data_IF_565088861896
#
_entry.id   IF_565088861896
#
_cell.length_a   1.000
_cell.length_b   1.000
_cell.length_c   1.000
_cell.angle_alpha   90.00
_cell.angle_beta   90.00
_cell.angle_gamma   90.00
#
_symmetry.space_group_name_H-M   'P 1'
#
loop_
_entity.id
_entity.type
_entity.pdbx_description
1 polymer ?
#
# COMPACT_ATOMS: atom_id res chain seq x y z
N UNK A 1 -14.49 -18.44 -4.19
CA UNK A 1 -14.23 -20.11 -4.04
C UNK A 1 -12.55 -20.41 -5.00
N UNK A 2 -11.42 -20.07 -5.04
CA UNK A 2 -10.46 -20.82 -5.45
C UNK A 2 -9.24 -20.16 -4.62
N UNK A 3 -8.42 -20.29 -3.15
CA UNK A 3 -7.73 -19.97 -2.41
C UNK A 3 -6.05 -19.76 -3.98
N UNK A 4 -5.29 -18.87 -3.47
CA UNK A 4 -4.17 -18.99 -4.31
C UNK A 4 -3.48 -20.52 -4.25
N UNK A 5 -2.06 -20.87 -5.06
CA UNK A 5 -2.10 -22.21 -4.55
C UNK A 5 -0.28 -22.25 -5.12
N UNK A 6 -0.06 -21.20 -5.45
CA UNK A 6 1.48 -20.66 -5.44
C UNK A 6 2.18 -19.79 -4.47
N UNK A 7 1.04 -19.27 -3.98
CA UNK A 7 1.58 -17.60 -3.08
C UNK A 7 1.21 -18.01 -1.84
N UNK A 8 1.57 -18.21 -0.47
CA UNK A 8 1.13 -17.81 0.82
C UNK A 8 1.13 -16.36 0.96
N UNK A 9 -0.86 -16.28 1.51
CA UNK A 9 -1.17 -14.46 1.52
C UNK A 9 -0.92 -14.58 2.99
N UNK A 10 -0.49 -13.52 3.59
CA UNK A 10 -0.76 -12.86 5.01
C UNK A 10 -1.82 -11.60 5.08
N UNK A 11 -2.98 -11.71 5.81
CA UNK A 11 -3.55 -10.24 5.92
C UNK A 11 -2.84 -10.04 7.31
N UNK A 12 -2.43 -8.53 7.54
CA UNK A 12 -1.90 -8.45 8.60
C UNK A 12 -2.51 -6.81 8.70
N UNK A 13 -2.60 -6.19 9.77
CA UNK A 13 -3.12 -5.09 10.53
C UNK A 13 -2.35 -4.62 11.70
N UNK A 14 -1.48 -3.13 11.35
CA UNK A 14 -0.30 -3.11 11.95
C UNK A 14 -0.66 -2.11 13.47
N UNK A 15 -0.43 -2.34 14.64
CA UNK A 15 -1.12 -1.59 15.35
C UNK A 15 -0.06 -0.23 15.97
N UNK A 16 0.12 0.85 16.49
CA UNK A 16 0.76 1.89 16.41
C UNK A 16 1.17 2.49 14.94
N UNK A 17 1.36 2.28 14.30
CA UNK A 17 0.93 3.16 12.74
C UNK A 17 1.69 4.53 12.99
N UNK A 18 0.54 5.64 13.28
CA UNK A 18 1.02 7.00 13.54
C UNK A 18 1.51 7.70 14.76
N UNK A 19 2.06 6.97 15.93
CA UNK A 19 3.47 6.90 16.87
C UNK A 19 4.70 7.11 15.93
N UNK A 20 4.51 6.18 14.87
CA UNK A 20 5.92 6.10 13.70
C UNK A 20 6.38 4.76 13.67
N UNK A 21 5.45 3.67 12.99
CA UNK A 21 5.53 2.79 12.46
C UNK A 21 5.32 1.51 13.12
N UNK A 22 5.31 2.03 14.83
CA UNK A 22 5.81 0.76 15.60
C UNK A 22 5.49 -0.78 15.61
N UNK A 23 4.34 -1.06 14.94
CA UNK A 23 3.45 -1.98 14.45
C UNK A 23 4.49 -2.98 13.90
N UNK A 24 4.51 -2.53 12.44
CA UNK A 24 5.32 -2.85 11.48
C UNK A 24 6.64 -2.99 11.82
N UNK A 25 7.29 -1.96 12.32
CA UNK A 25 8.88 -2.49 12.52
C UNK A 25 9.44 -3.09 13.59
N UNK A 26 8.28 -3.26 14.26
CA UNK A 26 8.48 -4.79 15.08
C UNK A 26 7.91 -6.22 14.38
N UNK A 27 7.07 -6.45 14.04
CA UNK A 27 6.42 -6.99 13.10
C UNK A 27 7.78 -7.42 12.23
N UNK A 28 8.53 -7.34 11.20
CA UNK A 28 9.93 -6.98 10.09
C UNK A 28 11.06 -7.62 11.09
N UNK A 29 11.02 -6.80 12.12
CA UNK A 29 12.48 -6.67 12.48
C UNK A 29 12.15 -8.49 13.47
N UNK A 30 11.48 -8.92 13.69
CA UNK A 30 10.88 -10.42 14.70
C UNK A 30 11.09 -11.32 13.31
N UNK A 31 10.79 -11.18 12.13
CA UNK A 31 10.84 -12.17 11.03
C UNK A 31 11.42 -12.07 9.81
N UNK A 32 12.36 -11.01 9.99
CA UNK A 32 13.30 -10.90 8.89
C UNK A 32 13.37 -12.16 7.79
N UNK A 33 13.06 -13.24 8.54
CA UNK A 33 14.20 -14.32 7.60
C UNK A 33 12.86 -14.99 7.06
N UNK A 34 12.07 -14.54 7.41
CA UNK A 34 10.28 -15.59 6.86
C UNK A 34 10.11 -14.56 5.91
N UNK A 35 10.60 -13.19 6.12
CA UNK A 35 9.76 -11.99 5.42
C UNK A 35 11.10 -12.33 3.66
N UNK A 36 12.14 -12.12 3.79
CA UNK A 36 13.45 -12.07 2.95
C UNK A 36 12.49 -12.32 1.25
N UNK A 37 11.51 -12.93 1.02
CA UNK A 37 11.33 -13.17 -0.02
C UNK A 37 9.69 -12.59 -0.42
N UNK A 38 9.00 -12.29 0.60
CA UNK A 38 8.12 -11.90 0.61
C UNK A 38 7.59 -10.16 -0.02
N UNK A 39 6.58 -10.08 -0.32
CA UNK A 39 6.16 -8.48 -1.39
C UNK A 39 4.94 -7.89 0.03
N UNK A 40 5.35 -6.87 0.07
CA UNK A 40 4.03 -6.03 1.03
C UNK A 40 3.68 -5.48 0.11
N UNK A 41 2.44 -5.39 0.04
CA UNK A 41 1.53 -4.26 -0.68
C UNK A 41 0.55 -3.99 0.45
N UNK A 42 1.02 -2.89 1.04
CA UNK A 42 0.22 -1.87 1.97
C UNK A 42 -0.94 -1.32 1.25
N UNK A 43 -1.61 -1.18 2.34
CA UNK A 43 -3.29 -0.26 2.06
C UNK A 43 -3.56 1.03 2.99
N UNK A 44 -3.52 2.08 2.76
CA UNK A 44 -3.52 3.49 3.52
C UNK A 44 -4.95 4.20 2.97
N UNK A 45 -5.28 4.80 3.78
CA UNK A 45 -6.74 5.72 3.49
C UNK A 45 -7.27 5.35 2.39
N UNK A 46 -7.82 4.55 2.00
CA UNK A 46 -8.85 4.37 0.88
C UNK A 46 -9.76 5.08 0.16
N UNK A 47 -10.60 5.73 1.78
CA UNK A 47 -11.80 6.09 1.94
C UNK A 47 -12.31 7.12 0.88
N UNK A 48 -11.23 7.91 0.83
CA UNK A 48 -11.54 9.23 -0.29
C UNK A 48 -10.38 10.27 -1.29
N UNK A 49 -10.87 10.22 -2.67
CA UNK A 49 -10.04 10.72 -3.13
C UNK A 49 -9.47 10.06 -4.57
N UNK A 50 -8.60 9.87 -4.65
CA UNK A 50 -7.73 9.44 -5.87
C UNK A 50 -6.94 7.68 -5.44
N UNK A 51 -7.14 6.48 -6.53
CA UNK A 51 -6.38 5.71 -5.79
C UNK A 51 -4.87 6.15 -6.72
N UNK A 52 -3.54 5.70 -5.95
CA UNK A 52 -1.97 5.84 -6.34
C UNK A 52 -1.40 4.64 -5.92
N UNK A 53 -0.16 4.98 -5.94
CA UNK A 53 0.63 3.94 -5.54
C UNK A 53 1.99 4.82 -5.15
N UNK A 54 2.40 4.43 -3.93
CA UNK A 54 3.88 5.13 -3.70
C UNK A 54 5.00 4.57 -3.86
N UNK A 55 5.47 5.42 -4.75
CA UNK A 55 6.84 5.17 -5.08
C UNK A 55 8.24 5.92 -4.19
N UNK A 56 7.60 6.87 -3.51
CA UNK A 56 8.84 7.50 -2.50
C UNK A 56 8.12 7.94 -1.25
N UNK A 57 8.25 7.79 -0.11
CA UNK A 57 8.23 8.66 0.68
C UNK A 57 9.24 9.67 1.32
N UNK A 58 8.53 10.73 1.11
CA UNK A 58 9.89 11.92 1.32
C UNK A 58 10.40 12.30 2.85
N UNK A 59 9.60 12.37 3.92
CA UNK A 59 9.82 12.62 5.34
C UNK A 59 10.81 11.49 5.57
N UNK A 60 10.33 9.95 5.19
CA UNK A 60 11.67 9.18 6.19
C UNK A 60 13.16 9.04 4.40
N UNK A 61 12.51 9.44 3.89
CA UNK A 61 13.62 9.19 2.87
C UNK A 61 13.44 7.38 2.14
N UNK A 62 12.54 7.42 2.23
CA UNK A 62 12.44 5.79 1.80
C UNK A 62 12.02 6.30 0.17
N UNK A 63 12.93 4.92 -0.87
CA UNK A 63 12.15 4.43 -2.25
C UNK A 63 12.19 3.57 -1.87
N UNK A 64 10.42 3.38 -2.64
CA UNK A 64 9.99 1.22 -2.62
C UNK A 64 10.95 1.14 -3.76
N UNK A 65 10.64 -0.55 -3.91
CA UNK A 65 10.88 -1.19 -4.95
C UNK A 65 10.41 -0.73 -6.49
N UNK A 66 11.42 -0.32 -7.08
CA UNK A 66 11.00 -0.03 -8.67
C UNK A 66 10.34 -0.60 -9.28
N UNK A 67 10.73 -1.78 -9.44
CA UNK A 67 10.25 -2.92 -10.44
C UNK A 67 8.63 -2.98 -9.77
N UNK A 68 8.55 -3.60 -8.41
CA UNK A 68 7.17 -3.75 -7.98
C UNK A 68 6.50 -2.35 -8.43
N UNK A 69 6.61 -1.26 -8.56
CA UNK A 69 5.86 -0.39 -8.55
C UNK A 69 5.60 0.03 -10.01
N UNK A 70 6.40 -0.32 -10.78
CA UNK A 70 6.46 -0.66 -12.22
C UNK A 70 5.21 -1.42 -12.49
N UNK A 71 5.98 -2.87 -12.08
CA UNK A 71 5.02 -3.77 -11.85
C UNK A 71 3.23 -3.91 -12.37
N UNK A 72 3.02 -2.93 -10.32
CA UNK A 72 1.67 -3.06 -10.23
C UNK A 72 0.51 -1.69 -10.67
N UNK A 73 1.60 -0.90 -11.50
CA UNK A 73 1.38 0.26 -12.37
C UNK A 73 0.30 -0.31 -13.61
N UNK A 74 1.16 -0.80 -13.84
CA UNK A 74 1.40 -1.48 -15.30
C UNK A 74 0.29 -2.64 -15.41
N UNK A 75 0.26 -3.38 -14.48
CA UNK A 75 -0.83 -4.23 -13.94
C UNK A 75 -2.38 -3.55 -13.88
N UNK A 76 -2.46 -2.54 -13.44
CA UNK A 76 -3.21 -1.69 -13.18
C UNK A 76 -4.26 -1.31 -14.20
N UNK A 77 -3.15 -0.54 -15.00
CA UNK A 77 -3.76 -0.22 -16.74
C UNK A 77 -3.39 -1.39 -17.28
N UNK A 78 -3.75 -2.10 -17.40
CA UNK A 78 -4.18 -3.45 -17.91
C UNK A 78 -5.32 -3.82 -17.60
N UNK A 79 -5.71 -3.45 -16.47
CA UNK A 79 -6.97 -4.01 -16.36
C UNK A 79 -8.15 -2.53 -15.63
N UNK A 80 -7.39 -1.40 -16.66
CA UNK A 80 -8.33 -0.14 -16.49
C UNK A 80 -8.62 0.60 -15.08
N UNK A 81 -7.42 0.36 -14.45
CA UNK A 81 -7.57 0.92 -13.39
C UNK A 81 -6.10 2.08 -13.80
N UNK A 82 -6.43 3.53 -13.25
CA UNK A 82 -5.57 4.68 -12.82
C UNK A 82 -5.18 4.56 -11.78
N UNK A 83 -3.73 3.92 -11.41
CA UNK A 83 -2.68 3.86 -10.12
C UNK A 83 -1.24 4.76 -10.69
N UNK A 84 -1.47 6.00 -10.72
CA UNK A 84 -0.04 6.64 -10.56
C UNK A 84 0.73 6.25 -9.69
N UNK A 85 1.87 6.14 -10.31
CA UNK A 85 3.08 5.98 -9.07
C UNK A 85 3.14 7.97 -8.67
N UNK A 86 3.53 8.17 -7.32
CA UNK A 86 3.42 8.95 -6.45
C UNK A 86 4.71 9.12 -5.73
N UNK A 87 5.13 10.24 -5.14
CA UNK A 87 5.89 10.26 -4.15
C UNK A 87 5.36 11.20 -2.98
N UNK A 88 4.69 10.96 -2.12
CA UNK A 88 4.45 11.83 -1.33
C UNK A 88 5.16 12.90 -0.43
N UNK A 89 4.58 13.86 -0.51
CA UNK A 89 6.04 14.73 0.26
C UNK A 89 5.65 14.92 2.24
N UNK A 90 4.40 14.11 2.86
CA UNK A 90 4.25 14.23 3.92
C UNK A 90 3.94 12.83 4.30
N UNK A 91 3.76 11.74 5.46
CA UNK A 91 3.40 10.92 5.99
C UNK A 91 4.00 9.56 5.74
N UNK A 92 4.07 8.84 6.01
CA UNK A 92 5.11 7.32 6.18
C UNK A 92 3.92 6.08 6.12
N UNK A 93 4.52 5.15 5.31
CA UNK A 93 3.63 3.92 5.88
C UNK A 93 4.39 2.78 6.09
N UNK A 94 3.81 2.33 6.47
CA UNK A 94 3.83 0.68 6.88
C UNK A 94 4.82 -0.11 5.98
N UNK A 95 4.30 0.39 5.21
CA UNK A 95 5.22 -0.44 3.56
C UNK A 95 6.55 0.00 4.11
N UNK A 96 7.12 1.41 4.45
CA UNK A 96 8.30 1.70 4.73
C UNK A 96 9.36 1.05 5.65
N UNK A 97 8.39 0.37 6.66
CA UNK A 97 8.76 -0.33 7.18
C UNK A 97 9.85 -1.52 6.71
N UNK A 98 9.14 -2.09 5.69
CA UNK A 98 9.62 -3.46 4.81
C UNK A 98 10.88 -2.74 3.78
N UNK A 99 10.53 -1.84 3.33
CA UNK A 99 11.32 -1.39 2.00
C UNK A 99 12.97 -1.05 3.09
N UNK A 100 12.90 -0.13 4.60
CA UNK A 100 14.29 -0.10 5.04
C UNK A 100 14.93 -1.23 5.48
N UNK A 101 14.65 -2.41 5.08
CA UNK A 101 15.12 -4.05 5.31
C UNK A 101 15.39 -4.82 3.94
N UNK A 102 15.09 -3.79 2.67
CA UNK A 102 15.39 -4.30 1.21
C UNK A 102 13.86 -5.61 1.09
N UNK A 103 13.33 -5.43 1.71
CA UNK A 103 12.13 -6.16 1.54
C UNK A 103 10.97 -5.53 0.95
N UNK A 104 10.80 -6.29 -0.71
CA UNK A 104 9.99 -5.62 -1.47
C UNK A 104 8.54 -4.88 -1.02
N UNK A 105 7.66 -3.85 -0.88
CA UNK A 105 6.88 -3.45 -0.63
C UNK A 105 6.64 -1.82 -1.19
N UNK A 106 5.51 -1.28 -1.24
CA UNK A 106 4.89 -0.51 -1.83
C UNK A 106 3.35 0.02 -0.71
N UNK A 107 2.70 1.18 -0.86
CA UNK A 107 1.19 1.46 -0.60
C UNK A 107 0.55 1.51 -1.54
N UNK A 108 -0.53 1.26 -1.75
CA UNK A 108 -1.77 1.71 -2.35
C UNK A 108 -2.23 2.04 -1.69
N UNK A 109 -2.93 3.85 -2.06
CA UNK A 109 -3.76 4.83 -1.47
C UNK A 109 -4.51 5.64 -2.00
N UNK A 110 -5.59 6.39 -1.51
CA UNK A 110 -5.86 7.54 -1.92
C UNK A 110 -5.50 9.01 -1.53
N UNK A 111 -4.80 9.45 -3.04
CA UNK A 111 -4.60 10.76 -2.49
C UNK A 111 -5.52 12.45 -2.84
N UNK A 112 -5.59 12.90 -1.94
CA UNK A 112 -6.09 14.53 -2.35
C UNK A 112 -5.31 15.57 -2.86
N UNK A 113 -5.56 16.38 -2.23
CA UNK A 113 -4.42 17.86 -2.97
C UNK A 113 -3.13 17.27 -2.60
N UNK A 114 -2.14 17.95 -3.30
CA UNK A 114 -0.74 17.78 -3.53
C UNK A 114 -0.23 16.79 -2.88
N UNK A 115 -0.62 15.49 -3.52
CA UNK A 115 -0.18 13.93 -3.47
C UNK A 115 -0.20 13.17 -2.05
N UNK A 116 -1.07 13.95 -1.44
CA UNK A 116 -0.82 13.35 0.33
C UNK A 116 -2.66 12.43 0.51
N UNK A 117 -2.51 11.95 1.63
CA UNK A 117 -3.61 11.61 1.95
C UNK A 117 -4.67 12.20 1.93
N UNK A 118 -6.15 11.86 1.43
CA UNK A 118 -6.91 12.70 1.72
C UNK A 118 -7.73 12.60 2.99
N UNK A 119 -8.12 13.78 3.30
CA UNK A 119 -8.63 13.99 4.88
C UNK A 119 -8.02 13.34 6.15
N UNK A 120 -6.44 13.32 5.51
CA UNK A 120 -5.75 12.95 6.82
C UNK A 120 -5.46 13.63 7.72
N UNK A 121 -5.65 13.04 9.49
CA UNK A 121 -5.73 13.92 10.13
C UNK A 121 -6.54 15.04 10.72
N UNK A 122 -7.17 14.82 9.84
CA UNK A 122 -9.18 15.64 9.65
C UNK A 122 -9.78 15.29 10.79
N UNK A 123 -10.80 15.93 11.37
CA UNK A 123 -12.07 15.84 11.97
C UNK A 123 -13.16 15.61 11.02
N UNK A 124 -12.99 15.49 9.57
CA UNK A 124 -13.33 14.95 8.78
C UNK A 124 -13.15 13.79 8.55
N UNK A 125 -12.76 13.04 8.90
CA UNK A 125 -12.05 11.31 8.35
C UNK A 125 -13.48 10.87 9.04
N UNK A 126 -14.21 10.41 8.53
CA UNK A 126 -15.71 9.99 9.26
C UNK A 126 -16.26 8.93 8.11
N UNK A 127 -17.31 8.27 8.49
CA UNK A 127 -17.96 6.96 7.72
C UNK A 127 -18.68 7.79 6.79
N UNK A 128 -19.41 9.18 6.94
CA UNK A 128 -19.83 9.72 5.91
C UNK A 128 -19.26 10.70 4.79
N UNK A 129 -17.64 10.37 4.82
CA UNK A 129 -17.12 11.01 3.48
C UNK A 129 -16.61 9.99 2.67
N UNK A 130 -16.82 8.45 3.18
CA UNK A 130 -16.16 7.33 2.35
C UNK A 130 -16.45 7.25 1.27
N UNK A 131 -15.59 7.24 0.06
CA UNK A 131 -16.22 6.46 -1.88
C UNK A 131 -16.19 5.76 -1.48
N UNK A 132 -17.70 4.73 -1.12
CA UNK A 132 -17.93 2.97 -1.59
C UNK A 132 -17.54 2.62 -2.87
N UNK A 133 -17.34 3.33 -4.20
CA UNK A 133 -16.53 3.30 -5.56
C UNK A 133 -15.01 2.78 -5.13
N UNK A 134 -14.72 4.13 -4.78
CA UNK A 134 -12.92 3.48 -4.27
C UNK A 134 -12.75 2.69 -3.46
N UNK A 135 -13.09 2.68 -2.29
CA UNK A 135 -13.02 1.02 -1.61
C UNK A 135 -13.19 0.11 -2.67
N UNK A 136 -14.05 -0.18 -3.06
CA UNK A 136 -14.78 -1.15 -4.43
C UNK A 136 -13.45 -1.46 -5.98
N UNK A 137 -13.17 -0.33 -6.37
CA UNK A 137 -12.22 -0.47 -6.44
C UNK A 137 -10.52 -1.18 -6.56
N UNK A 138 -9.96 -0.62 -5.62
CA UNK A 138 -9.22 -0.85 -4.81
C UNK A 138 -9.17 -2.15 -4.25
N UNK A 139 -10.25 -2.55 -4.08
CA UNK A 139 -10.66 -4.15 -3.67
C UNK A 139 -10.34 -5.30 -4.94
N UNK A 140 -11.54 -4.84 -5.68
CA UNK A 140 -10.72 -5.21 -7.39
C UNK A 140 -9.80 -5.31 -8.13
N UNK A 141 -8.97 -3.96 -7.67
CA UNK A 141 -7.49 -4.08 -8.28
C UNK A 141 -6.85 -4.97 -7.10
N UNK A 142 -6.71 -5.11 -5.80
CA UNK A 142 -6.15 -6.03 -5.06
C UNK A 142 -6.36 -7.91 -5.32
N UNK A 143 -7.57 -7.88 -5.62
CA UNK A 143 -7.76 -9.37 -6.76
C UNK A 143 -6.96 -9.46 -7.66
N UNK A 144 -7.14 -8.56 -8.52
CA UNK A 144 -6.21 -8.52 -10.12
C UNK A 144 -4.84 -9.33 -9.64
N UNK A 145 -4.08 -8.41 -8.70
CA UNK A 145 -3.03 -8.51 -8.28
C UNK A 145 -2.63 -10.06 -7.81
N UNK A 146 -3.54 -10.22 -7.07
CA UNK A 146 -3.31 -11.62 -6.16
C UNK A 146 -3.60 -12.92 -7.19
N UNK A 147 -4.02 -12.65 -8.30
CA UNK A 147 -4.60 -13.38 -9.07
C UNK A 147 -3.13 -13.43 -10.35
N UNK A 148 -2.62 -12.65 -10.43
CA UNK A 148 -1.51 -12.49 -11.28
C UNK A 148 0.37 -12.46 -10.77
N UNK A 149 0.11 -12.04 -9.22
CA UNK A 149 1.45 -12.92 -8.43
C UNK A 149 1.41 -13.95 -7.94
N UNK A 150 0.21 -14.97 -8.20
CA UNK A 150 -0.34 -16.47 -7.86
C UNK A 150 -0.49 -17.12 -9.13
N UNK A 151 0.36 -16.66 -10.20
CA UNK A 151 0.14 -17.08 -11.98
C UNK A 151 1.87 -18.10 -11.54
#
# INVERSE_FOLDING_TARGET
ENPPRNIEIRLASFGAEEPGLVGSKHYVDKRIDELKDAININYETLGSGKLGLIAKEKDNNIVHDNELVIYLHDLAEKHGFDLPAKQIHFGNTDAGSFSKKKISATTIFAFGENDVFDLWHSTRDVVENLDEKLIQQAFELSLKIMAELDK
#
